data_IF_488099390335
#
_entry.id   IF_488099390335
#
_cell.length_a   1.000
_cell.length_b   1.000
_cell.length_c   1.000
_cell.angle_alpha   90.00
_cell.angle_beta   90.00
_cell.angle_gamma   90.00
#
_symmetry.space_group_name_H-M   'P 1'
#
loop_
_entity.id
_entity.type
_entity.pdbx_description
1 polymer ?
#
# COMPACT_ATOMS: atom_id res chain seq x y z
N UNK A 1 25.73 15.85 -0.72
CA UNK A 1 24.98 16.20 0.23
C UNK A 1 23.64 15.19 0.00
N UNK A 2 22.74 15.11 -0.96
CA UNK A 2 21.70 13.94 -1.63
C UNK A 2 21.99 12.57 -1.08
N UNK A 3 23.65 12.57 -1.88
CA UNK A 3 23.99 11.07 -1.90
C UNK A 3 24.55 11.05 -0.19
N UNK A 4 24.45 11.64 0.52
CA UNK A 4 25.72 11.05 1.87
C UNK A 4 24.51 11.05 2.32
N UNK A 5 23.36 11.91 2.60
CA UNK A 5 21.62 11.50 3.02
C UNK A 5 21.37 9.88 2.94
N UNK A 6 21.39 9.93 1.44
CA UNK A 6 20.75 8.46 1.11
C UNK A 6 21.60 7.23 1.79
N UNK A 7 22.94 7.57 1.61
CA UNK A 7 23.87 6.42 1.92
C UNK A 7 23.73 6.35 3.85
N UNK A 8 23.86 7.64 4.59
CA UNK A 8 23.64 7.16 5.56
C UNK A 8 22.21 6.71 6.20
N UNK A 9 21.16 6.96 5.36
CA UNK A 9 19.81 6.13 5.43
C UNK A 9 19.82 4.68 4.89
N UNK A 10 20.68 4.08 3.75
CA UNK A 10 20.98 3.08 3.44
C UNK A 10 21.43 2.19 4.53
N UNK A 11 22.41 3.19 5.73
CA UNK A 11 23.04 2.16 6.17
C UNK A 11 22.61 1.63 7.25
N UNK A 12 21.80 3.08 7.55
CA UNK A 12 21.37 2.93 8.83
C UNK A 12 19.69 1.64 8.71
N UNK A 13 19.05 1.67 7.89
CA UNK A 13 18.32 0.24 7.55
C UNK A 13 19.03 -0.51 7.34
N UNK A 14 19.88 -0.90 7.23
CA UNK A 14 20.57 -2.19 7.00
C UNK A 14 21.24 -2.59 8.18
N UNK A 15 21.64 -2.10 8.66
CA UNK A 15 22.44 -2.14 10.36
C UNK A 15 21.56 -2.66 11.12
N UNK A 16 20.06 -1.87 11.63
CA UNK A 16 19.52 -1.71 12.22
C UNK A 16 18.22 -2.31 12.15
N UNK A 17 17.46 -1.88 10.78
CA UNK A 17 15.93 -2.28 10.50
C UNK A 17 15.78 -4.11 10.16
N UNK A 18 15.48 -4.80 11.22
CA UNK A 18 15.38 -6.11 11.11
C UNK A 18 14.00 -6.54 10.10
N UNK A 19 13.58 -7.31 9.53
CA UNK A 19 12.28 -7.66 8.84
C UNK A 19 10.97 -7.51 10.07
N UNK A 20 9.84 -7.07 9.14
CA UNK A 20 9.08 -6.53 9.36
C UNK A 20 8.69 -7.51 10.66
N UNK A 21 8.08 -9.03 10.33
CA UNK A 21 8.11 -9.99 11.55
C UNK A 21 8.72 -9.96 13.18
N UNK A 22 10.06 -9.50 12.56
CA UNK A 22 10.87 -9.56 13.85
C UNK A 22 9.98 -8.16 14.52
N UNK A 23 9.96 -7.13 13.93
CA UNK A 23 9.64 -5.95 14.77
C UNK A 23 8.43 -6.01 15.30
N UNK A 24 7.14 -6.89 14.98
CA UNK A 24 6.47 -7.40 15.37
C UNK A 24 6.02 -8.38 17.18
N UNK A 25 7.30 -8.74 16.45
CA UNK A 25 7.87 -9.70 17.78
C UNK A 25 8.60 -8.60 19.42
N UNK A 26 9.14 -7.58 19.11
CA UNK A 26 9.67 -6.85 19.78
C UNK A 26 8.72 -6.07 20.08
N UNK A 27 7.79 -5.33 19.43
CA UNK A 27 6.87 -4.66 19.63
C UNK A 27 5.73 -5.49 21.03
N UNK A 28 5.59 -6.64 20.73
CA UNK A 28 4.83 -7.43 21.28
C UNK A 28 5.63 -7.38 23.07
N UNK A 29 6.51 -7.13 22.81
CA UNK A 29 7.78 -7.29 24.39
C UNK A 29 7.41 -5.97 25.03
N UNK A 30 7.76 -5.21 23.77
CA UNK A 30 7.47 -4.07 24.65
C UNK A 30 5.90 -3.26 25.16
N UNK A 31 5.00 -4.02 24.32
CA UNK A 31 3.71 -3.61 24.72
C UNK A 31 3.59 -4.64 26.01
N UNK A 32 3.73 -5.37 25.90
CA UNK A 32 3.69 -6.58 27.46
C UNK A 32 4.46 -5.71 28.73
N UNK A 33 5.66 -5.06 28.29
CA UNK A 33 6.40 -4.33 29.74
C UNK A 33 5.49 -3.57 29.87
N UNK A 34 5.37 -2.82 28.97
CA UNK A 34 4.37 -1.42 29.11
C UNK A 34 3.36 -1.47 30.04
N UNK A 35 2.46 -2.42 29.75
CA UNK A 35 1.39 -3.06 30.09
C UNK A 35 1.72 -3.14 31.80
N UNK A 36 2.50 -4.22 32.22
CA UNK A 36 2.65 -4.31 33.44
C UNK A 36 3.12 -3.10 33.95
N UNK A 37 4.08 -2.28 33.58
CA UNK A 37 4.58 -1.06 34.61
C UNK A 37 3.74 -0.15 34.55
N UNK A 38 3.15 0.15 33.61
CA UNK A 38 1.97 1.59 33.85
C UNK A 38 0.21 0.80 34.12
N UNK A 39 0.15 -0.41 34.10
CA UNK A 39 -1.01 -0.95 34.24
C UNK A 39 -1.13 -1.93 35.43
N UNK A 40 -2.18 -1.99 36.47
CA UNK A 40 -1.97 -3.14 37.78
C UNK A 40 -2.46 -4.22 37.07
N UNK A 41 -1.58 -4.65 36.06
CA UNK A 41 -2.06 -6.49 35.28
C UNK A 41 -0.44 -6.99 35.92
N UNK A 42 -0.65 -8.21 36.07
CA UNK A 42 0.56 -9.26 35.96
C UNK A 42 0.98 -9.58 35.19
N UNK A 43 2.18 -9.86 34.98
CA UNK A 43 2.64 -11.01 33.73
C UNK A 43 1.74 -11.63 33.28
N UNK A 44 1.03 -12.74 33.99
CA UNK A 44 -0.17 -13.31 33.82
C UNK A 44 -1.11 -13.20 33.00
N UNK A 45 -1.44 -11.78 33.29
CA UNK A 45 -2.47 -11.53 32.77
C UNK A 45 -1.91 -10.77 31.23
N UNK A 46 -1.63 -10.64 31.26
CA UNK A 46 -0.26 -9.82 29.95
C UNK A 46 -0.26 -11.09 28.84
N UNK A 47 -0.14 -12.47 29.29
CA UNK A 47 0.10 -12.95 28.56
C UNK A 47 -1.21 -13.99 27.89
N UNK A 48 -2.45 -13.94 28.88
CA UNK A 48 -3.97 -13.97 28.53
C UNK A 48 -4.26 -13.54 27.64
N UNK A 49 -4.38 -12.07 27.51
CA UNK A 49 -4.78 -10.58 26.58
C UNK A 49 -3.57 -10.96 25.61
N UNK A 50 -3.00 -11.41 25.20
CA UNK A 50 -1.65 -11.22 24.24
C UNK A 50 -2.67 -12.79 23.53
N UNK A 51 -2.40 -13.65 24.12
CA UNK A 51 -3.65 -15.19 23.33
C UNK A 51 -4.40 -15.29 23.38
N UNK A 52 -5.24 -14.29 24.05
CA UNK A 52 -6.65 -14.25 24.01
C UNK A 52 -6.75 -13.68 22.76
N UNK A 53 -6.31 -12.68 22.30
CA UNK A 53 -6.68 -11.18 21.05
C UNK A 53 -6.09 -12.01 20.04
N UNK A 54 -4.82 -12.66 19.59
CA UNK A 54 -4.37 -13.69 18.86
C UNK A 54 -5.07 -13.85 17.38
N UNK A 55 -6.08 -14.28 17.53
CA UNK A 55 -6.59 -14.93 15.95
C UNK A 55 -7.65 -13.60 16.06
N UNK A 56 -8.04 -11.93 16.61
CA UNK A 56 -9.20 -11.61 16.58
C UNK A 56 -9.39 -10.53 14.96
N UNK A 57 -8.09 -10.86 14.88
CA UNK A 57 -8.05 -10.25 13.05
C UNK A 57 -8.07 -11.39 11.63
N UNK A 58 -8.29 -12.38 11.93
CA UNK A 58 -7.94 -13.51 10.92
C UNK A 58 -9.08 -12.80 9.63
N UNK A 59 -10.06 -12.71 9.89
CA UNK A 59 -10.75 -12.09 8.85
C UNK A 59 -10.12 -10.48 7.98
N UNK A 60 -9.52 -9.74 8.81
CA UNK A 60 -9.29 -8.91 8.52
C UNK A 60 -7.89 -8.98 7.71
N UNK A 61 -7.01 -9.57 7.70
CA UNK A 61 -5.77 -10.33 7.27
C UNK A 61 -6.09 -10.73 6.10
N UNK A 62 -7.19 -11.56 6.06
CA UNK A 62 -7.69 -12.57 4.77
C UNK A 62 -7.95 -11.16 3.55
N UNK A 63 -8.65 -10.38 3.91
CA UNK A 63 -9.20 -8.94 3.22
C UNK A 63 -8.18 -8.14 2.73
N UNK A 64 -7.56 -8.19 3.56
CA UNK A 64 -5.62 -7.29 3.46
C UNK A 64 -4.84 -8.13 2.36
N UNK A 65 -4.82 -9.31 2.75
CA UNK A 65 -4.39 -10.08 1.43
C UNK A 65 -4.69 -10.02 0.37
N UNK A 66 -6.00 -10.11 0.34
CA UNK A 66 -6.61 -10.39 -1.03
C UNK A 66 -6.70 -8.74 -2.08
N UNK A 67 -6.47 -7.88 -1.10
CA UNK A 67 -6.53 -6.67 -2.13
C UNK A 67 -4.81 -6.39 -2.74
N UNK A 68 -3.75 -6.97 -2.08
CA UNK A 68 -2.24 -6.98 -2.56
C UNK A 68 -2.77 -8.09 -3.90
N UNK A 69 -3.23 -9.34 -3.30
CA UNK A 69 -3.17 -10.25 -4.43
C UNK A 69 -3.97 -10.16 -5.96
N UNK A 70 -5.34 -9.19 -5.64
CA UNK A 70 -6.04 -9.36 -6.79
C UNK A 70 -5.30 -8.13 -7.33
N UNK A 71 -5.14 -7.10 -6.80
CA UNK A 71 -4.36 -6.20 -7.61
C UNK A 71 -3.05 -6.25 -8.54
N UNK A 72 -2.24 -7.35 -7.85
CA UNK A 72 -0.92 -8.08 -8.37
C UNK A 72 -1.59 -8.57 -9.60
N UNK A 73 -2.78 -9.60 -9.50
CA UNK A 73 -3.13 -10.41 -10.70
C UNK A 73 -3.58 -9.38 -11.63
N UNK A 74 -4.38 -8.52 -11.55
CA UNK A 74 -4.49 -7.35 -12.45
C UNK A 74 -3.25 -7.18 -13.32
N UNK A 75 -2.83 -6.26 -12.30
CA UNK A 75 -1.56 -5.28 -12.74
C UNK A 75 -0.79 -6.32 -13.82
N UNK A 76 -0.70 -8.10 -14.13
CA UNK A 76 -0.05 -9.17 -14.43
C UNK A 76 -0.89 -9.36 -15.78
N UNK A 77 -2.02 -9.19 -16.03
CA UNK A 77 -3.33 -9.07 -16.98
C UNK A 77 -2.71 -8.65 -18.24
N UNK A 78 -2.52 -10.06 -19.49
CA UNK A 78 -1.95 -9.48 -21.18
C UNK A 78 -2.69 -8.13 -21.23
N UNK A 79 -4.00 -8.15 -21.01
CA UNK A 79 -4.35 -6.48 -21.42
C UNK A 79 -3.81 -5.35 -20.89
N UNK A 80 -3.53 -5.26 -19.57
CA UNK A 80 -2.64 -4.26 -18.79
C UNK A 80 -1.15 -4.37 -19.44
N UNK A 81 -0.41 -5.08 -19.11
CA UNK A 81 0.60 -5.81 -19.71
C UNK A 81 0.85 -4.51 -21.35
N UNK A 82 -0.05 -5.16 -22.34
CA UNK A 82 -0.43 -4.56 -23.67
C UNK A 82 -0.49 -3.23 -23.67
N UNK A 83 -1.62 -2.28 -22.37
CA UNK A 83 -1.41 -1.08 -22.25
C UNK A 83 -0.51 -0.39 -21.70
N UNK A 84 0.06 -0.95 -20.79
CA UNK A 84 1.61 -0.15 -20.59
C UNK A 84 2.61 -0.19 -21.77
N UNK A 85 2.64 -1.18 -22.78
CA UNK A 85 3.29 -1.22 -23.55
C UNK A 85 2.83 0.09 -24.60
N UNK A 86 1.33 0.61 -24.97
CA UNK A 86 1.00 1.30 -25.59
C UNK A 86 1.57 2.93 -24.92
N UNK A 87 1.29 2.99 -23.22
CA UNK A 87 1.84 4.16 -22.87
C UNK A 87 2.90 4.52 -22.93
N UNK A 88 3.69 3.90 -22.61
CA UNK A 88 5.22 4.12 -22.54
C UNK A 88 5.57 4.86 -23.98
N UNK A 89 5.16 4.60 -24.95
CA UNK A 89 5.19 5.63 -26.08
C UNK A 89 5.01 6.88 -26.03
N UNK A 90 4.42 7.51 -25.01
CA UNK A 90 4.30 8.69 -25.02
C UNK A 90 5.54 9.40 -24.34
N UNK A 91 6.31 8.56 -23.73
CA UNK A 91 8.01 9.62 -23.76
C UNK A 91 8.91 9.14 -24.20
N UNK A 92 9.48 10.38 -25.14
CA UNK A 92 10.19 10.35 -25.52
C UNK A 92 11.82 11.02 -25.21
N UNK A 93 11.36 11.57 -24.09
CA UNK A 93 12.59 12.35 -23.48
C UNK A 93 13.02 12.04 -22.12
N UNK A 94 14.25 12.17 -21.11
CA UNK A 94 13.95 11.85 -19.61
C UNK A 94 12.77 12.50 -19.14
N UNK A 95 12.59 13.46 -19.44
CA UNK A 95 12.31 14.31 -18.44
C UNK A 95 10.35 14.23 -18.77
N UNK A 96 10.16 13.79 -19.83
CA UNK A 96 8.79 12.92 -19.96
C UNK A 96 8.44 11.60 -19.05
N UNK A 97 9.81 11.11 -19.64
CA UNK A 97 9.40 9.54 -18.87
C UNK A 97 9.10 9.46 -17.57
N UNK A 98 10.10 10.46 -16.44
CA UNK A 98 9.52 10.54 -15.61
C UNK A 98 8.60 11.10 -15.15
N UNK A 99 7.88 12.27 -15.71
CA UNK A 99 6.17 12.61 -15.35
C UNK A 99 5.34 11.16 -15.65
N UNK A 100 5.74 10.91 -16.91
CA UNK A 100 4.54 9.96 -17.19
C UNK A 100 4.48 9.03 -15.95
N UNK A 101 5.67 8.05 -15.75
CA UNK A 101 5.91 7.10 -14.81
C UNK A 101 5.37 7.46 -13.52
N UNK A 102 5.43 8.67 -13.19
CA UNK A 102 5.12 9.29 -11.44
C UNK A 102 3.67 9.40 -11.59
N UNK A 103 3.34 10.32 -12.48
CA UNK A 103 1.84 10.20 -13.15
C UNK A 103 0.91 9.10 -13.13
N UNK A 104 1.64 7.96 -13.92
CA UNK A 104 0.82 6.51 -14.00
C UNK A 104 0.42 5.95 -12.75
N UNK A 105 1.99 5.75 -12.10
CA UNK A 105 2.05 5.08 -10.92
C UNK A 105 1.29 5.68 -9.73
N UNK A 106 1.22 6.69 -9.88
CA UNK A 106 0.01 7.80 -8.92
C UNK A 106 -1.25 7.45 -8.95
N UNK A 107 -1.51 7.25 -10.10
CA UNK A 107 -3.01 7.08 -10.69
C UNK A 107 -3.46 5.39 -10.29
N UNK A 108 -2.48 4.41 -10.27
CA UNK A 108 -2.32 2.93 -10.82
C UNK A 108 -2.60 2.69 -8.85
N UNK A 109 -1.81 3.34 -7.85
CA UNK A 109 -1.66 2.88 -6.37
C UNK A 109 -2.94 4.11 -5.85
N UNK A 110 -4.15 5.10 -6.33
CA UNK A 110 -4.93 5.70 -5.98
C UNK A 110 -6.09 4.35 -5.85
N UNK A 111 -5.98 4.01 -7.73
CA UNK A 111 -6.81 2.43 -7.90
C UNK A 111 -6.79 1.08 -6.83
N UNK A 112 -5.20 1.02 -6.64
CA UNK A 112 -4.67 0.10 -5.93
C UNK A 112 -3.62 -0.24 -5.88
N UNK A 113 -3.29 0.05 -4.59
CA UNK A 113 -2.07 0.14 -3.90
C UNK A 113 -1.25 -1.67 -4.77
N UNK A 114 -1.65 -2.81 -4.18
CA UNK A 114 -0.82 -3.69 -4.92
C UNK A 114 -0.85 -3.50 -6.84
N UNK A 115 -1.49 -3.88 -7.01
CA UNK A 115 -2.27 -3.08 -8.66
C UNK A 115 -0.67 -2.18 -9.31
N UNK A 116 -0.81 -0.97 -8.34
CA UNK A 116 -0.30 0.61 -8.54
C UNK A 116 1.78 0.33 -8.29
N UNK A 117 2.06 -0.58 -7.84
CA UNK A 117 3.22 -0.72 -7.35
C UNK A 117 3.95 -1.85 -8.53
N UNK A 118 3.22 -2.69 -9.14
CA UNK A 118 3.53 -3.41 -10.07
C UNK A 118 3.16 -2.96 -11.36
N UNK A 119 2.69 -2.28 -11.51
CA UNK A 119 2.22 -1.43 -12.97
C UNK A 119 3.53 -0.05 -13.36
N UNK A 120 3.56 0.25 -11.89
CA UNK A 120 4.46 1.22 -11.71
C UNK A 120 5.99 0.66 -12.22
N UNK A 121 6.41 -0.29 -11.41
CA UNK A 121 7.67 -1.41 -11.82
C UNK A 121 7.90 -1.33 -13.52
N UNK A 122 6.52 -2.00 -13.76
CA UNK A 122 6.54 -2.66 -15.51
C UNK A 122 6.47 -1.72 -15.96
N UNK A 123 5.88 -0.15 -15.88
CA UNK A 123 5.78 1.19 -16.95
C UNK A 123 7.10 1.72 -16.96
N UNK A 124 7.87 1.46 -15.69
CA UNK A 124 9.28 1.91 -15.38
C UNK A 124 10.54 0.86 -16.33
N UNK A 125 10.13 -0.28 -16.87
CA UNK A 125 10.84 -1.07 -17.49
C UNK A 125 10.90 -0.38 -18.57
N UNK A 126 9.43 -0.69 -19.41
CA UNK A 126 9.30 -0.34 -20.83
C UNK A 126 9.54 1.05 -20.85
N UNK A 127 9.48 1.82 -20.46
CA UNK A 127 9.87 3.85 -20.82
C UNK A 127 11.77 3.40 -20.60
N UNK A 128 12.09 2.85 -19.39
CA UNK A 128 13.32 2.90 -19.33
C UNK A 128 14.09 2.09 -21.05
N UNK A 129 13.64 1.08 -21.65
CA UNK A 129 13.81 0.18 -22.78
C UNK A 129 13.85 1.30 -23.76
N UNK A 130 12.83 2.18 -24.30
CA UNK A 130 12.27 3.53 -25.10
C UNK A 130 13.71 4.77 -24.91
N UNK A 131 13.51 4.69 -23.64
CA UNK A 131 14.66 6.46 -23.67
C UNK A 131 15.43 6.03 -22.80
N UNK A 132 16.41 5.17 -23.09
CA UNK A 132 18.02 5.07 -22.50
C UNK A 132 18.62 5.55 -22.02
N UNK A 133 18.14 6.74 -22.37
CA UNK A 133 19.14 8.24 -21.40
C UNK A 133 18.33 9.09 -20.32
N UNK A 134 17.18 7.83 -19.61
CA UNK A 134 16.76 8.30 -18.77
C UNK A 134 17.53 7.49 -17.03
N UNK A 135 17.87 8.50 -16.02
CA UNK A 135 18.16 8.24 -14.51
C UNK A 135 17.50 6.70 -13.96
N UNK A 136 17.68 5.59 -14.38
CA UNK A 136 17.10 4.28 -13.90
C UNK A 136 16.47 4.11 -12.63
N UNK A 137 17.69 4.48 -11.82
CA UNK A 137 17.11 4.71 -10.40
C UNK A 137 16.31 5.51 -9.81
N UNK A 138 16.43 6.90 -10.81
CA UNK A 138 15.15 8.16 -10.30
C UNK A 138 13.93 7.21 -11.17
N UNK A 139 14.23 7.10 -12.25
CA UNK A 139 12.50 6.82 -12.72
C UNK A 139 12.26 5.30 -11.72
N UNK A 140 13.02 4.39 -11.33
CA UNK A 140 12.34 3.49 -10.42
C UNK A 140 11.29 4.21 -8.90
N UNK A 141 12.24 5.19 -8.52
CA UNK A 141 12.07 6.31 -7.30
C UNK A 141 10.62 6.72 -7.98
N UNK A 142 10.48 7.12 -8.55
CA UNK A 142 9.04 7.93 -9.67
C UNK A 142 8.18 7.22 -9.31
N UNK A 143 8.22 5.48 -9.34
CA UNK A 143 7.51 4.62 -9.70
C UNK A 143 7.08 4.54 -8.65
N UNK A 144 7.84 4.15 -7.79
CA UNK A 144 7.58 3.87 -6.01
C UNK A 144 7.06 5.34 -5.61
N UNK A 145 7.44 6.68 -5.69
CA UNK A 145 6.90 7.49 -5.29
C UNK A 145 5.15 7.91 -5.66
N UNK A 146 4.76 6.88 -6.46
CA UNK A 146 3.62 6.85 -6.81
C UNK A 146 2.38 6.52 -5.72
N UNK A 147 3.02 5.48 -4.63
CA UNK A 147 2.70 4.61 -3.43
C UNK A 147 2.40 5.49 -2.34
N UNK A 148 3.18 6.78 -2.19
CA UNK A 148 2.40 7.63 -1.27
C UNK A 148 1.09 8.02 -1.11
N UNK A 149 0.58 7.65 -2.26
CA UNK A 149 -1.20 7.96 -2.12
C UNK A 149 -2.31 7.39 -2.16
N UNK A 150 -1.83 5.74 -1.57
CA UNK A 150 -2.47 4.41 -1.68
C UNK A 150 -3.58 4.78 -0.70
N UNK A 151 -3.04 5.32 0.43
CA UNK A 151 -3.95 5.86 1.57
C UNK A 151 -5.14 6.58 1.21
N UNK A 152 -4.91 7.23 0.29
CA UNK A 152 -6.01 8.34 0.00
C UNK A 152 -6.67 7.81 -1.53
N UNK A 153 -6.66 6.89 -1.82
CA UNK A 153 -7.20 5.90 -2.95
C UNK A 153 -8.16 4.54 -2.68
N UNK A 154 -8.58 3.84 -3.29
CA UNK A 154 -9.78 2.97 -3.17
C UNK A 154 -9.27 2.00 -2.87
N UNK A 155 -8.27 1.74 -2.82
CA UNK A 155 -7.75 0.65 -1.71
C UNK A 155 -7.04 0.94 -0.05
N UNK A 156 -7.18 2.33 -0.12
CA UNK A 156 -6.68 2.72 1.47
C UNK A 156 -6.93 1.50 2.31
N UNK A 157 -6.01 0.73 3.12
CA UNK A 157 -6.71 -0.15 3.96
C UNK A 157 -7.23 0.41 5.37
N UNK A 158 -7.34 1.87 5.77
CA UNK A 158 -7.78 2.14 7.12
C UNK A 158 -9.34 2.93 6.47
N UNK A 159 -9.26 3.86 5.31
CA UNK A 159 -10.76 4.34 5.25
C UNK A 159 -11.57 3.45 4.34
N UNK A 160 -11.07 2.21 3.96
CA UNK A 160 -12.18 0.95 3.60
C UNK A 160 -12.13 -0.01 4.84
N UNK A 161 -11.49 0.16 5.82
CA UNK A 161 -11.93 -0.76 7.07
C UNK A 161 -13.02 0.11 7.73
N UNK A 162 -12.97 0.78 8.35
CA UNK A 162 -13.88 2.00 8.53
C UNK A 162 -15.03 2.57 7.91
N UNK A 163 -14.99 1.71 6.44
CA UNK A 163 -15.96 1.98 5.75
C UNK A 163 -17.17 0.29 6.04
N UNK A 164 -16.17 -0.51 6.24
CA UNK A 164 -16.31 -1.58 6.25
C UNK A 164 -17.43 -2.68 7.21
N UNK A 165 -18.72 -2.95 7.66
CA UNK A 165 -19.49 -3.66 8.54
C UNK A 165 -18.71 -4.67 9.19
N UNK A 166 -18.43 -4.44 10.49
CA UNK A 166 -18.39 -5.41 11.28
C UNK A 166 -16.39 -5.56 11.71
N UNK A 167 -16.04 -4.21 10.99
CA UNK A 167 -14.64 -4.05 11.60
C UNK A 167 -14.76 -3.37 13.08
N UNK A 168 -13.00 -3.97 13.31
CA UNK A 168 -12.76 -3.77 14.83
C UNK A 168 -12.91 -2.77 16.20
N UNK A 169 -13.23 -1.39 15.43
CA UNK A 169 -13.15 -0.16 16.25
C UNK A 169 -15.00 0.15 16.04
N UNK A 170 -15.96 -0.85 14.64
CA UNK A 170 -16.92 -0.06 15.11
C UNK A 170 -18.23 0.08 16.06
N UNK A 171 -17.92 -0.63 17.33
CA UNK A 171 -18.76 -0.20 18.30
C UNK A 171 -18.15 1.03 18.90
N UNK A 172 -17.04 1.91 19.02
CA UNK A 172 -16.82 2.74 19.18
C UNK A 172 -16.71 3.93 18.32
N UNK A 173 -16.52 3.69 17.06
CA UNK A 173 -16.31 5.11 15.72
C UNK A 173 -17.94 4.94 15.06
N UNK A 174 -18.34 3.77 14.80
CA UNK A 174 -19.71 3.15 13.57
C UNK A 174 -18.79 3.06 12.83
N UNK A 175 -19.97 3.23 11.11
CA UNK A 175 -19.30 2.65 9.45
C UNK A 175 -19.24 4.54 9.54
N UNK A 176 -17.98 4.57 8.73
CA UNK A 176 -17.61 5.77 8.23
C UNK A 176 -17.53 5.63 6.74
N UNK A 177 -18.53 5.93 6.25
CA UNK A 177 -18.83 5.81 4.35
C UNK A 177 -17.15 6.59 3.81
N UNK A 178 -16.69 6.05 2.62
CA UNK A 178 -15.74 6.91 2.07
C UNK A 178 -15.89 8.37 1.51
N UNK A 179 -17.40 8.72 1.83
CA UNK A 179 -17.92 9.88 1.44
C UNK A 179 -16.98 11.18 2.17
N UNK A 180 -16.87 10.15 3.76
CA UNK A 180 -16.42 11.33 4.51
C UNK A 180 -14.96 11.13 4.58
N UNK A 181 -13.85 10.37 4.37
CA UNK A 181 -13.03 9.88 4.12
C UNK A 181 -12.57 10.38 2.82
N UNK A 182 -12.41 9.15 1.54
CA UNK A 182 -11.53 9.30 0.47
C UNK A 182 -12.13 10.92 -0.39
N UNK A 183 -13.34 11.22 -0.20
CA UNK A 183 -14.05 12.27 -0.88
C UNK A 183 -13.65 13.45 0.05
N UNK A 184 -13.46 13.54 1.50
CA UNK A 184 -13.47 14.23 2.10
C UNK A 184 -12.48 15.64 1.51
N UNK A 185 -12.66 16.83 1.85
CA UNK A 185 -11.93 18.41 1.34
C UNK A 185 -10.24 18.20 1.29
N UNK A 186 -9.80 17.40 2.89
CA UNK A 186 -8.79 17.34 3.29
C UNK A 186 -7.98 17.04 2.32
N UNK A 187 -9.03 15.69 1.99
CA UNK A 187 -8.26 14.59 1.42
C UNK A 187 -7.75 14.41 -0.26
N UNK A 188 -9.14 15.25 -0.85
CA UNK A 188 -9.36 15.36 -2.12
C UNK A 188 -7.92 16.66 -2.73
N UNK A 189 -7.84 17.96 -1.50
CA UNK A 189 -6.35 18.67 -1.45
C UNK A 189 -5.28 17.80 -1.18
N UNK A 190 -5.09 17.10 -0.34
CA UNK A 190 -3.52 16.44 -0.29
C UNK A 190 -3.31 15.74 -1.10
N UNK A 191 -4.67 14.58 -2.14
CA UNK A 191 -4.33 14.00 -3.22
C UNK A 191 -3.85 14.48 -4.62
N UNK A 192 -5.08 15.57 -4.67
CA UNK A 192 -5.06 16.87 -5.64
C UNK A 192 -3.42 17.00 -6.30
N UNK A 193 -2.94 18.09 -4.84
CA UNK A 193 -1.99 18.56 -4.74
C UNK A 193 -0.83 17.81 -5.06
N UNK A 194 -0.43 16.37 -4.44
CA UNK A 194 0.40 15.16 -4.40
C UNK A 194 0.70 15.29 -6.06
N UNK A 195 -0.80 14.44 -6.27
CA UNK A 195 -0.92 13.89 -7.65
C UNK A 195 0.01 15.00 -9.07
N UNK A 196 -0.27 16.16 -8.74
CA UNK A 196 0.08 17.22 -9.64
C UNK A 196 1.90 17.78 -8.96
N UNK A 197 2.13 17.55 -8.12
CA UNK A 197 3.42 17.73 -7.39
C UNK A 197 4.31 17.04 -7.45
N UNK A 198 4.28 15.47 -7.34
CA UNK A 198 5.11 14.62 -7.29
C UNK A 198 5.68 14.45 -8.41
N UNK A 199 4.99 14.79 -9.80
CA UNK A 199 5.99 14.37 -10.75
C UNK A 199 6.87 15.65 -11.43
N UNK A 200 6.36 16.62 -10.88
CA UNK A 200 6.74 17.69 -11.21
C UNK A 200 8.46 18.00 -10.10
N UNK A 201 7.90 17.71 -8.76
CA UNK A 201 9.30 17.16 -8.02
C UNK A 201 10.48 16.13 -8.22
N UNK A 202 9.98 15.22 -8.71
CA UNK A 202 11.01 13.93 -9.32
C UNK A 202 11.48 14.37 -10.72
N UNK A 203 10.87 15.03 -11.65
CA UNK A 203 11.68 15.82 -12.50
C UNK A 203 12.10 16.81 -12.27
N UNK A 204 12.43 17.96 -11.00
CA UNK A 204 12.91 18.53 -10.93
C UNK A 204 14.80 18.11 -10.05
N UNK A 205 14.40 16.60 -9.77
CA UNK A 205 15.19 15.75 -9.06
C UNK A 205 16.47 15.13 -10.39
N UNK A 206 16.01 15.51 -11.59
CA UNK A 206 16.69 14.53 -12.77
C UNK A 206 18.24 15.57 -12.89
N UNK A 207 19.44 14.53 -12.81
CA UNK A 207 20.81 14.66 -12.58
C UNK A 207 21.07 15.21 -14.27
N UNK A 208 22.19 16.03 -14.32
CA UNK A 208 22.66 16.37 -15.82
C UNK A 208 23.25 15.03 -15.95
N UNK A 209 23.27 15.04 -17.68
CA UNK A 209 23.31 12.89 -18.03
C UNK A 209 24.76 12.32 -17.98
N UNK A 210 25.99 13.21 -17.73
CA UNK A 210 26.94 12.59 -16.84
C UNK A 210 26.60 12.31 -16.07
N UNK A 211 25.89 11.86 -14.91
CA UNK A 211 26.27 10.71 -13.96
C UNK A 211 24.86 10.39 -13.84
N UNK A 212 24.83 9.68 -15.05
CA UNK A 212 23.53 9.20 -15.07
C UNK A 212 24.06 7.29 -14.75
N UNK A 213 23.34 6.54 -13.84
CA UNK A 213 23.90 5.66 -13.93
C UNK A 213 23.37 4.50 -14.77
N UNK A 214 24.30 3.95 -15.49
CA UNK A 214 23.94 2.98 -16.71
C UNK A 214 23.02 2.08 -16.05
N UNK A 215 21.96 1.67 -17.02
CA UNK A 215 21.00 0.02 -16.67
C UNK A 215 22.26 -0.78 -16.79
N UNK A 216 22.53 -1.78 -16.13
CA UNK A 216 23.37 -2.98 -16.84
C UNK A 216 22.17 -3.18 -17.84
N UNK A 217 22.53 -3.36 -19.25
CA UNK A 217 21.81 -3.58 -20.25
C UNK A 217 21.58 -5.56 -20.40
N UNK A 218 22.24 -6.16 -19.58
CA UNK A 218 21.86 -7.50 -19.21
C UNK A 218 20.25 -7.87 -18.38
N UNK A 219 20.34 -6.85 -17.66
CA UNK A 219 19.28 -6.63 -16.68
C UNK A 219 17.77 -6.49 -16.92
N UNK A 220 18.05 -5.28 -18.47
CA UNK A 220 17.18 -4.74 -19.31
C UNK A 220 16.38 -6.29 -20.26
N UNK A 221 17.64 -7.03 -20.59
CA UNK A 221 17.40 -7.90 -21.87
C UNK A 221 16.85 -9.17 -20.54
N UNK A 222 17.15 -9.44 -19.88
CA UNK A 222 16.64 -10.72 -18.94
C UNK A 222 15.34 -10.43 -18.51
N UNK A 223 15.00 -9.45 -17.95
CA UNK A 223 13.64 -8.74 -17.67
C UNK A 223 12.57 -8.84 -19.45
N UNK A 224 13.25 -8.56 -20.26
CA UNK A 224 12.72 -8.17 -21.50
C UNK A 224 12.13 -9.50 -22.07
N UNK A 225 13.60 -10.48 -22.56
CA UNK A 225 12.91 -12.01 -22.37
C UNK A 225 12.00 -12.73 -21.66
N UNK A 226 12.05 -12.69 -20.24
CA UNK A 226 10.94 -12.95 -19.45
C UNK A 226 9.39 -12.68 -19.70
N UNK A 227 9.40 -11.15 -19.89
CA UNK A 227 7.95 -10.56 -20.66
C UNK A 227 7.70 -10.96 -21.95
N UNK A 228 8.89 -11.33 -22.79
CA UNK A 228 8.70 -12.05 -24.38
C UNK A 228 8.32 -13.48 -24.49
N UNK A 229 8.91 -14.05 -23.58
CA UNK A 229 8.91 -15.37 -23.74
C UNK A 229 7.68 -16.12 -22.90
N UNK A 230 7.09 -14.86 -21.48
CA UNK A 230 5.35 -15.19 -21.07
C UNK A 230 4.76 -15.09 -22.04
N UNK A 231 4.60 -14.01 -23.78
CA UNK A 231 4.25 -14.16 -24.64
C UNK A 231 4.02 -15.15 -25.70
N UNK A 232 5.55 -15.67 -25.91
CA UNK A 232 5.42 -16.42 -26.94
C UNK A 232 4.77 -18.09 -26.09
N UNK A 233 5.20 -18.35 -24.94
CA UNK A 233 4.76 -19.29 -24.06
C UNK A 233 3.26 -19.40 -24.43
N UNK A 234 2.65 -18.62 -24.13
CA UNK A 234 0.56 -18.10 -24.21
C UNK A 234 0.43 -18.74 -25.61
N UNK A 235 1.32 -18.61 -26.73
CA UNK A 235 0.72 -19.15 -28.25
C UNK A 235 1.03 -20.23 -28.41
N UNK A 236 1.31 -20.80 -27.77
CA UNK A 236 1.87 -22.59 -28.68
C UNK A 236 1.40 -23.83 -27.61
N UNK A 237 0.34 -23.43 -26.52
CA UNK A 237 0.04 -24.72 -25.70
C UNK A 237 -1.08 -25.13 -26.93
N UNK A 238 -1.25 -26.59 -27.19
CA UNK A 238 -2.02 -27.11 -27.87
C UNK A 238 -2.70 -28.12 -27.08
N UNK A 239 -3.53 -27.66 -26.66
CA UNK A 239 -4.89 -28.25 -25.66
C UNK A 239 -5.11 -29.76 -26.00
N UNK A 240 -4.20 -31.07 -25.36
CA UNK A 240 -4.76 -32.32 -25.73
C UNK A 240 -5.49 -33.15 -25.20
N UNK A 241 -6.00 -32.64 -24.08
CA UNK A 241 -6.58 -32.77 -22.71
C UNK A 241 -8.38 -32.80 -23.05
N UNK A 242 -9.18 -32.73 -22.48
CA UNK A 242 -10.63 -32.63 -22.17
C UNK A 242 -10.38 -31.40 -21.00
N UNK A 243 -9.65 -31.94 -19.86
CA UNK A 243 -9.31 -30.99 -18.97
C UNK A 243 -8.50 -29.66 -19.47
N UNK A 244 -7.21 -29.83 -19.96
CA UNK A 244 -7.00 -28.45 -20.30
C UNK A 244 -7.55 -27.48 -21.10
N UNK A 245 -8.47 -28.00 -22.10
CA UNK A 245 -9.66 -27.68 -23.05
C UNK A 245 -10.59 -26.66 -22.13
N UNK A 246 -11.00 -27.43 -21.23
CA UNK A 246 -11.74 -26.56 -19.94
C UNK A 246 -10.83 -25.08 -19.19
N UNK A 247 -9.41 -25.82 -18.97
CA UNK A 247 -8.39 -24.72 -18.40
C UNK A 247 -8.70 -23.79 -19.01
N UNK A 248 -8.17 -23.93 -20.22
CA UNK A 248 -7.94 -22.68 -21.44
C UNK A 248 -8.95 -22.65 -22.06
N UNK A 249 -10.48 -22.61 -21.87
CA UNK A 249 -11.82 -22.02 -22.20
C UNK A 249 -11.86 -20.60 -21.47
N UNK A 250 -11.86 -19.82 -22.70
CA UNK A 250 -12.19 -17.90 -22.64
C UNK A 250 -13.47 -17.66 -22.38
N UNK A 251 -14.87 -19.06 -22.88
CA UNK A 251 -15.75 -18.89 -22.70
C UNK A 251 -16.42 -19.01 -20.79
N UNK A 252 -15.76 -20.11 -20.12
CA UNK A 252 -15.82 -20.11 -18.67
C UNK A 252 -15.50 -18.98 -18.14
N UNK A 253 -14.53 -17.99 -18.76
CA UNK A 253 -13.49 -16.94 -17.74
C UNK A 253 -14.56 -15.65 -18.15
N UNK A 254 -15.48 -15.57 -19.30
CA UNK A 254 -16.21 -14.80 -19.61
C UNK A 254 -17.93 -14.85 -18.68
N UNK A 255 -17.94 -16.27 -18.51
CA UNK A 255 -19.30 -16.46 -17.82
C UNK A 255 -19.52 -15.66 -16.39
N UNK A 256 -18.30 -16.40 -15.74
CA UNK A 256 -17.52 -16.14 -14.28
C UNK A 256 -17.57 -14.67 -14.14
N UNK A 257 -17.35 -13.96 -15.49
CA UNK A 257 -16.69 -12.64 -14.67
C UNK A 257 -18.06 -11.94 -15.63
N UNK A 258 -18.94 -12.37 -16.12
CA UNK A 258 -20.24 -11.45 -16.41
C UNK A 258 -21.03 -11.26 -15.49
N UNK A 259 -21.23 -12.86 -14.32
CA UNK A 259 -22.04 -12.60 -12.87
C UNK A 259 -21.15 -11.96 -12.47
N UNK A 260 -19.95 -11.89 -12.13
CA UNK A 260 -19.60 -11.15 -11.22
C UNK A 260 -19.86 -9.63 -11.76
N UNK A 261 -19.44 -9.04 -12.39
CA UNK A 261 -20.14 -7.95 -13.68
C UNK A 261 -21.11 -7.30 -12.59
N UNK A 262 -22.61 -8.10 -12.97
CA UNK A 262 -23.79 -8.19 -12.56
C UNK A 262 -23.91 -7.86 -11.31
N UNK A 263 -23.12 -8.40 -10.52
CA UNK A 263 -23.12 -8.20 -9.29
C UNK A 263 -22.54 -6.87 -8.45
N UNK A 264 -21.68 -6.83 -9.37
CA UNK A 264 -20.73 -5.28 -9.09
C UNK A 264 -21.71 -4.08 -9.76
N UNK A 265 -22.69 -4.17 -10.62
CA UNK A 265 -23.84 -3.36 -11.12
C UNK A 265 -24.92 -3.66 -10.16
N UNK A 266 -24.77 -4.33 -9.21
CA UNK A 266 -26.41 -4.54 -8.59
C UNK A 266 -25.88 -4.09 -7.59
N UNK A 267 -24.95 -4.09 -7.00
CA UNK A 267 -24.18 -3.66 -5.93
C UNK A 267 -24.77 -1.97 -5.65
N UNK A 268 -23.97 -1.36 -6.65
CA UNK A 268 -23.76 0.00 -6.93
C UNK A 268 -25.27 0.56 -7.02
N UNK A 269 -25.81 0.07 -7.81
CA UNK A 269 -27.70 0.12 -7.77
C UNK A 269 -28.40 0.40 -6.83
N UNK A 270 -28.16 -0.66 -5.74
CA UNK A 270 -28.72 -0.39 -4.42
C UNK A 270 -27.79 0.11 -3.30
N UNK A 271 -26.97 0.25 -3.19
CA UNK A 271 -26.26 1.04 -2.20
C UNK A 271 -25.69 2.03 -2.49
N UNK A 272 -25.90 2.68 -3.61
CA UNK A 272 -24.90 3.58 -4.27
C UNK A 272 -23.12 3.79 -3.96
N UNK A 273 -22.76 4.81 -3.90
CA UNK A 273 -20.98 4.95 -3.98
C UNK A 273 -20.42 3.88 -2.20
N UNK A 274 -21.38 3.03 -1.74
CA UNK A 274 -21.02 2.47 -0.60
C UNK A 274 -19.64 1.22 -1.62
N UNK A 275 -18.23 1.86 -1.06
CA UNK A 275 -16.81 1.04 -1.46
C UNK A 275 -16.44 0.62 -0.05
N UNK A 276 -16.24 -0.46 0.15
CA UNK A 276 -15.73 -1.31 1.79
C UNK A 276 -14.49 -2.27 0.97
N UNK A 277 -13.77 -2.99 1.68
CA UNK A 277 -13.05 -3.63 1.31
C UNK A 277 -13.45 -4.73 0.36
N UNK A 278 -14.58 -5.76 0.64
CA UNK A 278 -15.17 -6.61 -0.23
C UNK A 278 -15.46 -6.52 -1.13
N UNK A 279 -16.00 -5.63 -1.69
CA UNK A 279 -16.78 -4.89 -2.62
C UNK A 279 -15.19 -4.69 -3.79
N UNK A 280 -14.04 -3.98 -2.84
CA UNK A 280 -13.37 -3.40 -3.71
C UNK A 280 -12.72 -4.95 -4.18
N UNK A 281 -12.32 -6.00 -3.05
CA UNK A 281 -11.55 -7.12 -3.56
C UNK A 281 -12.72 -8.07 -4.56
N UNK A 282 -13.83 -7.80 -4.75
CA UNK A 282 -14.50 -8.58 -5.29
C UNK A 282 -14.15 -7.78 -6.65
N UNK A 283 -14.65 -6.70 -7.35
CA UNK A 283 -14.37 -6.15 -8.44
C UNK A 283 -12.24 -6.55 -8.60
N UNK A 284 -11.67 -6.77 -8.03
CA UNK A 284 -10.32 -6.37 -8.87
C UNK A 284 -10.40 -7.81 -8.86
N UNK A 285 -10.45 -8.63 -8.41
CA UNK A 285 -11.14 -10.58 -8.68
C UNK A 285 -11.21 -10.78 -10.15
N UNK A 286 -12.75 -9.84 -10.23
CA UNK A 286 -13.41 -10.04 -11.43
C UNK A 286 -12.68 -9.59 -12.56
N UNK A 287 -12.28 -8.55 -12.61
CA UNK A 287 -11.89 -7.82 -13.50
C UNK A 287 -10.41 -8.70 -13.43
N UNK A 288 -9.73 -9.41 -12.88
CA UNK A 288 -9.05 -9.97 -13.26
C UNK A 288 -8.74 -11.40 -13.89
N UNK A 289 -9.94 -11.80 -13.59
CA UNK A 289 -10.37 -13.49 -14.23
C UNK A 289 -10.78 -13.01 -15.79
N UNK A 290 -11.78 -11.64 -16.35
CA UNK A 290 -11.73 -11.07 -17.27
C UNK A 290 -10.47 -11.09 -17.96
N UNK A 291 -9.54 -10.32 -17.52
CA UNK A 291 -8.43 -9.65 -18.27
C UNK A 291 -7.01 -10.83 -18.51
N UNK A 292 -7.45 -11.61 -17.61
CA UNK A 292 -6.52 -13.07 -18.36
C UNK A 292 -7.34 -13.81 -18.89
N UNK A 293 -8.32 -13.93 -19.37
CA UNK A 293 -9.16 -14.42 -20.17
C UNK A 293 -9.19 -15.65 -20.49
N UNK A 294 -8.20 -16.58 -19.57
CA UNK A 294 -8.46 -18.33 -19.66
C UNK A 294 -8.14 -18.41 -17.70
N UNK A 295 -9.40 -19.53 -17.19
CA UNK A 295 -8.73 -20.03 -15.99
C UNK A 295 -7.15 -20.27 -15.37
N UNK A 296 -6.66 -21.00 -16.40
CA UNK A 296 -4.90 -21.21 -16.10
C UNK A 296 -4.68 -20.13 -16.16
N UNK A 297 -4.31 -19.22 -17.05
CA UNK A 297 -4.11 -18.03 -16.79
C UNK A 297 -4.12 -17.16 -15.83
N UNK A 298 -5.39 -17.39 -15.34
CA UNK A 298 -5.70 -16.60 -14.26
C UNK A 298 -4.98 -17.16 -12.85
N UNK A 299 -4.83 -18.85 -12.68
CA UNK A 299 -4.49 -19.35 -11.40
C UNK A 299 -2.90 -19.47 -11.59
N UNK A 300 -1.83 -19.67 -12.73
CA UNK A 300 -0.65 -19.00 -12.73
C UNK A 300 -0.36 -17.40 -12.13
N UNK A 301 -1.12 -16.90 -12.39
CA UNK A 301 -0.78 -15.18 -11.60
C UNK A 301 -1.33 -15.39 -10.44
N UNK A 302 -2.42 -15.72 -10.22
CA UNK A 302 -2.90 -15.76 -8.96
C UNK A 302 -1.90 -16.78 -7.87
N UNK A 303 -0.74 -17.54 -8.25
CA UNK A 303 -0.42 -18.81 -7.14
C UNK A 303 1.42 -17.42 -7.35
N UNK A 304 1.19 -17.00 -8.28
CA UNK A 304 2.88 -15.81 -7.75
C UNK A 304 2.44 -14.22 -7.02
N UNK A 305 1.07 -14.24 -7.26
CA UNK A 305 0.33 -13.15 -6.39
C UNK A 305 0.42 -13.72 -4.86
N UNK A 306 0.04 -14.87 -4.59
CA UNK A 306 -0.21 -15.03 -3.25
C UNK A 306 0.96 -15.30 -2.29
N UNK A 307 2.35 -15.29 -2.97
CA UNK A 307 3.59 -14.63 -1.95
C UNK A 307 3.76 -13.83 -2.11
N UNK A 308 3.46 -12.34 -2.15
CA UNK A 308 3.39 -11.32 -2.03
C UNK A 308 2.16 -11.09 -0.83
N UNK A 309 1.51 -11.71 0.02
CA UNK A 309 0.87 -12.01 0.85
C UNK A 309 0.80 -13.23 2.21
N UNK A 310 2.46 -13.65 1.73
CA UNK A 310 2.29 -14.16 3.15
C UNK A 310 2.92 -13.90 4.70
N UNK A 311 3.68 -12.69 4.25
CA UNK A 311 3.87 -11.51 5.33
C UNK A 311 2.66 -11.20 6.16
N UNK A 312 1.88 -10.30 5.51
CA UNK A 312 -0.10 -10.38 5.97
C UNK A 312 -0.16 -11.27 6.59
N UNK A 313 -0.36 -12.63 6.32
CA UNK A 313 -1.11 -13.87 6.92
C UNK A 313 -0.29 -14.10 8.13
N UNK A 314 0.92 -13.69 7.98
CA UNK A 314 1.62 -14.34 9.68
C UNK A 314 1.73 -12.81 10.24
N UNK A 315 1.99 -11.76 10.31
CA UNK A 315 1.83 -10.84 10.85
C UNK A 315 0.46 -10.28 11.78
N UNK A 316 -0.22 -10.46 10.80
CA UNK A 316 -1.50 -9.90 11.64
C UNK A 316 -1.92 -10.32 12.89
N UNK A 317 -1.94 -11.81 13.41
CA UNK A 317 -2.00 -12.56 14.32
C UNK A 317 -0.91 -12.12 15.52
N UNK A 318 0.20 -11.15 15.42
CA UNK A 318 0.89 -10.55 16.13
C UNK A 318 0.28 -9.50 16.44
N UNK A 319 0.16 -8.59 15.21
CA UNK A 319 -0.48 -7.40 15.73
C UNK A 319 -2.01 -7.47 16.67
N UNK A 320 -2.26 -8.29 16.21
CA UNK A 320 -4.00 -8.88 17.17
C UNK A 320 -4.10 -9.14 18.68
N UNK A 321 -2.62 -9.81 19.01
CA UNK A 321 -2.29 -10.38 19.92
C UNK A 321 -1.70 -8.92 20.75
N UNK A 322 -0.89 -8.17 20.20
CA UNK A 322 -0.46 -6.64 20.55
C UNK A 322 -1.92 -5.95 21.18
N UNK A 323 -3.07 -5.67 20.11
CA UNK A 323 -4.40 -4.85 20.21
C UNK A 323 -4.94 -5.66 21.40
N UNK A 324 -4.89 -7.05 21.93
CA UNK A 324 -5.78 -7.60 22.74
C UNK A 324 -4.89 -7.24 24.20
N UNK A 325 -3.53 -6.90 24.04
CA UNK A 325 -2.82 -6.69 25.00
C UNK A 325 -3.18 -5.42 25.92
N UNK A 326 -2.97 -4.01 24.51
CA UNK A 326 -3.54 -3.06 24.68
C UNK A 326 -5.30 -2.42 25.72
N UNK A 327 -6.02 -3.31 24.23
CA UNK A 327 -7.38 -2.79 25.12
C UNK A 327 -7.59 -3.87 26.48
N UNK A 328 -7.43 -5.05 26.63
CA UNK A 328 -7.80 -5.44 27.85
C UNK A 328 -7.09 -5.08 29.22
N UNK A 329 -5.88 -4.66 29.37
CA UNK A 329 -4.87 -4.20 29.84
C UNK A 329 -5.56 -2.42 30.69
N UNK A 330 -6.06 -1.82 29.86
CA UNK A 330 -6.41 -0.23 29.61
C UNK A 330 -4.84 0.56 29.38
N UNK A 331 -3.88 -0.05 28.65
CA UNK A 331 -3.05 0.46 28.10
C UNK A 331 -3.13 1.75 27.00
N UNK A 332 -4.17 1.29 26.29
CA UNK A 332 -4.70 2.16 24.90
C UNK A 332 -5.11 3.38 25.81
N UNK A 333 -5.93 3.09 26.70
CA UNK A 333 -6.58 4.25 27.43
C UNK A 333 -6.19 5.49 27.98
N UNK A 334 -4.78 4.83 28.49
CA UNK A 334 -3.59 5.77 29.36
C UNK A 334 -3.22 6.62 28.11
N UNK A 335 -3.05 6.37 27.15
CA UNK A 335 -2.19 6.31 25.85
C UNK A 335 -2.72 7.39 25.60
N UNK A 336 -4.39 7.49 24.82
CA UNK A 336 -5.34 8.05 24.35
C UNK A 336 -5.23 9.19 25.54
N UNK A 337 -5.81 8.96 26.67
CA UNK A 337 -5.51 10.34 27.55
C UNK A 337 -4.49 10.99 27.34
N UNK A 338 -3.28 10.46 27.74
CA UNK A 338 -1.92 11.30 27.09
C UNK A 338 -2.13 12.22 25.66
N UNK A 339 -2.61 11.58 24.87
CA UNK A 339 -2.78 12.45 23.64
C UNK A 339 -3.76 13.21 23.97
N UNK A 340 -4.90 13.21 24.51
CA UNK A 340 -5.80 14.43 24.96
C UNK A 340 -5.19 15.45 25.52
N UNK A 341 -4.29 15.18 26.57
CA UNK A 341 -3.38 16.15 27.34
C UNK A 341 -2.42 16.93 26.77
N UNK A 342 -1.99 16.80 25.56
CA UNK A 342 -1.14 17.37 24.84
C UNK A 342 -1.51 17.69 23.04
N UNK A 343 -2.75 17.43 23.23
CA UNK A 343 -3.50 18.26 21.92
C UNK A 343 -4.97 18.64 22.25
N UNK A 344 -5.00 19.32 20.83
CA UNK A 344 -6.63 20.09 21.28
C UNK A 344 -6.95 19.76 19.87
N UNK A 345 -8.48 20.05 19.69
CA UNK A 345 -9.29 19.82 18.82
C UNK A 345 -8.75 20.65 17.58
N UNK A 346 -7.50 21.42 16.90
CA UNK A 346 -7.10 21.49 15.94
C UNK A 346 -5.39 20.96 15.74
N UNK A 347 -4.44 20.51 16.85
CA UNK A 347 -3.86 20.15 16.59
C UNK A 347 -3.38 18.24 16.59
N UNK A 348 -4.72 17.65 17.19
CA UNK A 348 -4.75 15.75 16.88
C UNK A 348 -4.83 15.50 15.85
N UNK A 349 -5.32 15.89 14.85
CA UNK A 349 -5.05 15.19 13.44
C UNK A 349 -3.54 15.23 12.89
N UNK A 350 -3.30 16.48 13.23
CA UNK A 350 -1.69 16.65 13.03
C UNK A 350 -0.75 15.79 13.67
N UNK A 351 -1.23 15.76 15.28
CA UNK A 351 -0.18 14.90 15.94
C UNK A 351 -0.56 13.09 15.55
N UNK A 352 -1.67 13.02 15.13
CA UNK A 352 -1.88 11.75 14.35
C UNK A 352 -1.42 11.23 13.74
N UNK A 353 -0.98 12.04 12.89
CA UNK A 353 -0.39 11.80 11.42
C UNK A 353 1.66 11.79 11.44
N UNK A 354 1.60 12.79 12.38
CA UNK A 354 3.17 12.64 13.19
C UNK A 354 3.84 10.97 13.59
N UNK A 355 2.23 10.48 14.57
CA UNK A 355 3.02 9.40 15.86
C UNK A 355 2.64 8.45 14.53
N UNK A 356 1.84 8.51 13.72
CA UNK A 356 1.57 7.14 12.47
C UNK A 356 2.65 6.66 11.75
N UNK A 357 3.55 8.24 11.30
CA UNK A 357 4.46 8.08 10.82
C UNK A 357 6.07 7.40 11.49
N UNK A 358 6.22 7.58 12.59
CA UNK A 358 6.39 7.46 13.87
C UNK A 358 6.66 5.63 13.94
N UNK A 359 5.18 5.49 14.38
CA UNK A 359 4.66 3.66 14.18
C UNK A 359 4.94 3.13 13.25
N UNK A 360 4.84 3.70 12.04
CA UNK A 360 5.25 2.98 10.47
C UNK A 360 6.56 2.57 10.53
N UNK A 361 7.65 2.79 11.35
CA UNK A 361 8.72 2.26 10.88
C UNK A 361 9.11 0.55 12.04
N UNK A 362 7.79 0.56 12.38
CA UNK A 362 7.98 -0.61 13.66
C UNK A 362 6.96 -1.75 13.12
N UNK A 363 5.78 -0.63 12.28
CA UNK A 363 4.13 -1.49 11.96
C UNK A 363 4.19 -0.74 10.13
N UNK A 364 4.82 -1.65 9.45
CA UNK A 364 5.20 -0.99 8.28
C UNK A 364 4.11 -1.96 7.29
N UNK A 365 2.56 -1.64 7.46
CA UNK A 365 1.32 -1.87 7.33
C UNK A 365 0.27 -1.63 7.89
N UNK A 366 -0.61 -0.60 7.08
CA UNK A 366 -1.74 0.30 7.49
C UNK A 366 -2.81 -0.50 8.15
N UNK A 367 -3.05 -1.79 7.44
CA UNK A 367 -4.34 -2.23 7.98
C UNK A 367 -3.57 -2.48 9.82
N UNK A 368 -2.59 -2.86 9.80
CA UNK A 368 -2.14 -3.92 11.33
C UNK A 368 -1.33 -2.60 11.90
N UNK A 369 -1.19 -1.15 11.04
CA UNK A 369 -0.78 0.03 11.88
C UNK A 369 -2.20 0.27 12.81
N UNK A 370 -3.46 -0.11 12.03
CA UNK A 370 -4.49 0.64 12.33
C UNK A 370 -5.09 0.14 13.23
N UNK A 371 -5.19 -1.61 13.17
CA UNK A 371 -5.39 -2.11 14.87
C UNK A 371 -4.30 -2.18 16.00
N UNK A 372 -3.84 -1.59 15.88
CA UNK A 372 -3.05 -1.02 17.30
C UNK A 372 -3.26 0.62 17.69
N UNK A 373 -3.23 1.30 16.17
CA UNK A 373 -3.32 2.69 16.55
C UNK A 373 -4.81 3.36 16.63
N UNK A 374 -5.82 2.55 16.34
CA UNK A 374 -6.87 2.88 16.04
C UNK A 374 -7.58 3.08 17.47
N UNK A 375 -7.37 1.98 18.29
CA UNK A 375 -7.98 2.10 19.91
C UNK A 375 -7.56 2.91 20.71
N UNK A 376 -6.37 3.82 20.01
CA UNK A 376 -5.55 5.00 20.85
C UNK A 376 -6.54 6.11 20.75
N UNK A 377 -6.19 6.63 18.73
CA UNK A 377 -6.70 8.01 18.32
C UNK A 377 -8.28 8.03 18.55
N UNK A 378 -8.72 7.06 18.52
CA UNK A 378 -10.70 6.77 18.13
C UNK A 378 -10.74 7.64 19.28
N UNK A 379 -10.85 7.41 20.41
CA UNK A 379 -11.31 7.74 21.80
C UNK A 379 -10.21 9.27 22.29
N UNK A 380 -9.27 9.44 21.83
CA UNK A 380 -8.47 10.73 21.96
C UNK A 380 -9.37 11.36 21.12
N UNK A 381 -9.72 11.71 20.01
CA UNK A 381 -10.96 12.06 18.72
C UNK A 381 -12.13 12.40 19.40
N UNK A 382 -12.78 11.53 19.61
CA UNK A 382 -13.99 11.53 20.45
C UNK A 382 -13.52 12.41 22.22
N UNK A 383 -12.93 12.22 22.82
CA UNK A 383 -12.60 12.99 23.86
C UNK A 383 -12.01 14.55 24.11
N UNK A 384 -11.77 15.06 22.93
CA UNK A 384 -11.55 16.42 22.10
C UNK A 384 -12.62 17.22 21.08
N UNK A 385 -13.68 16.14 21.14
CA UNK A 385 -14.84 16.48 19.62
C UNK A 385 -14.10 16.52 18.46
N UNK A 386 -13.44 16.08 17.96
CA UNK A 386 -12.49 16.11 16.97
C UNK A 386 -13.33 15.21 15.86
N UNK A 387 -13.26 15.28 14.88
CA UNK A 387 -14.22 14.21 13.37
C UNK A 387 -13.20 13.18 13.57
N UNK A 388 -13.62 11.94 13.81
CA UNK A 388 -13.40 10.71 13.79
C UNK A 388 -12.70 9.93 12.50
N UNK A 389 -13.46 10.41 11.49
CA UNK A 389 -13.13 10.55 9.92
C UNK A 389 -11.77 10.74 9.83
N UNK A 390 -11.40 12.47 9.69
CA UNK A 390 -10.35 13.06 9.68
C UNK A 390 -8.92 12.52 10.77
N UNK A 391 -9.25 12.04 11.88
CA UNK A 391 -8.17 11.62 12.44
C UNK A 391 -8.27 9.64 11.99
N UNK A 392 -8.74 9.15 11.32
CA UNK A 392 -8.35 8.08 11.08
C UNK A 392 -7.54 8.08 9.73
N UNK A 393 -7.91 8.99 8.95
CA UNK A 393 -6.82 9.60 7.54
C UNK A 393 -6.11 10.20 7.85
N UNK A 394 -5.87 10.63 8.84
CA UNK A 394 -4.25 11.04 9.54
C UNK A 394 -3.51 10.54 9.78
N UNK A 395 -4.21 8.84 10.43
CA UNK A 395 -3.55 8.14 10.42
C UNK A 395 -2.56 7.56 9.28
N UNK A 396 -3.83 6.79 8.46
CA UNK A 396 -3.34 6.44 7.15
C UNK A 396 -2.40 7.49 6.08
N UNK A 397 -2.32 8.90 6.61
CA UNK A 397 -1.26 9.75 5.53
C UNK A 397 0.03 9.44 6.61
N UNK A 398 0.15 9.28 7.87
CA UNK A 398 1.04 9.04 8.56
C UNK A 398 1.78 8.03 8.10
N UNK A 399 1.35 6.74 7.88
CA UNK A 399 1.96 5.58 7.72
C UNK A 399 2.21 5.68 5.73
N UNK A 400 1.32 6.17 5.20
CA UNK A 400 1.71 6.18 3.81
C UNK A 400 2.80 7.43 3.46
N UNK A 401 3.25 8.03 4.39
CA UNK A 401 4.56 9.47 4.24
C UNK A 401 5.56 8.63 4.66
N UNK A 402 5.55 7.75 5.95
CA UNK A 402 6.92 7.71 6.47
C UNK A 402 7.38 6.28 4.96
N UNK A 403 6.46 5.47 4.56
CA UNK A 403 6.83 4.28 3.75
C UNK A 403 7.69 4.65 2.58
N UNK A 404 7.40 6.48 2.12
CA UNK A 404 9.06 6.42 1.35
C UNK A 404 10.54 6.26 1.86
N UNK A 405 10.52 5.93 3.19
CA UNK A 405 12.17 5.80 3.86
C UNK A 405 11.82 4.65 4.62
N UNK A 406 10.62 3.68 4.82
CA UNK A 406 10.43 2.54 5.22
C UNK A 406 10.79 1.35 3.60
N UNK A 407 11.79 0.79 3.58
CA UNK A 407 11.76 0.05 2.94
C UNK A 407 10.96 -1.06 2.14
N UNK A 408 10.03 -1.36 3.34
CA UNK A 408 9.39 -2.78 3.44
C UNK A 408 8.76 -2.87 1.84
N UNK A 409 7.54 -1.85 1.30
CA UNK A 409 6.79 -1.45 0.44
C UNK A 409 7.67 -1.45 -0.96
N UNK A 410 8.91 -1.02 -0.65
CA UNK A 410 9.85 -0.92 -2.22
C UNK A 410 10.57 -2.27 -2.51
N UNK A 411 10.66 -3.30 -1.67
CA UNK A 411 11.78 -4.35 -1.99
C UNK A 411 10.46 -4.93 -3.37
N UNK A 412 9.35 -5.22 -3.32
CA UNK A 412 8.81 -5.87 -4.37
C UNK A 412 9.06 -5.31 -5.77
N UNK A 413 9.14 -3.80 -5.84
CA UNK A 413 9.18 -3.19 -7.22
C UNK A 413 10.40 -3.07 -7.36
N UNK A 414 11.21 -3.30 -5.95
CA UNK A 414 13.14 -2.97 -6.39
C UNK A 414 13.29 -4.94 -6.90
N UNK A 415 12.71 -5.46 -6.15
CA UNK A 415 13.17 -7.18 -6.88
C UNK A 415 12.85 -7.06 -8.16
N UNK A 416 11.81 -6.88 -9.21
CA UNK A 416 11.26 -6.37 -10.55
C UNK A 416 12.72 -5.70 -11.26
N UNK A 417 13.01 -4.65 -10.41
CA UNK A 417 13.35 -3.42 -11.47
C UNK A 417 15.37 -3.98 -11.01
N UNK A 418 15.46 -5.30 -10.24
CA UNK A 418 17.11 -5.45 -10.03
C UNK A 418 18.02 -4.41 -9.42
N UNK A 419 17.06 -3.53 -8.90
CA UNK A 419 17.55 -2.63 -7.79
C UNK A 419 17.34 -2.94 -6.05
N UNK A 420 18.39 -1.96 -5.67
CA UNK A 420 18.71 -2.20 -4.01
C UNK A 420 18.17 -1.05 -3.59
N UNK A 421 17.47 -0.88 -2.03
CA UNK A 421 16.90 0.64 -1.58
C UNK A 421 17.67 1.26 -1.86
N UNK A 422 19.55 1.17 -1.48
CA UNK A 422 19.66 2.80 -1.09
C UNK A 422 19.79 3.01 -2.86
N UNK A 423 19.71 2.75 -4.01
CA UNK A 423 19.79 3.26 -5.25
C UNK A 423 18.44 4.09 -5.77
N UNK A 424 17.26 3.70 -5.17
CA UNK A 424 16.29 5.00 -4.91
C UNK A 424 16.31 5.84 -3.59
N UNK A 425 16.76 5.61 -2.31
CA UNK A 425 15.90 6.09 -0.77
C UNK A 425 16.94 7.60 -1.00
N UNK A 426 17.62 7.87 -1.85
CA UNK A 426 18.08 9.58 -1.48
C UNK A 426 16.68 10.49 -2.57
N UNK A 427 16.26 10.21 -3.27
CA UNK A 427 15.10 10.57 -3.93
C UNK A 427 13.71 10.28 -3.17
N UNK A 428 13.52 9.40 -2.29
CA UNK A 428 12.29 9.36 -1.28
C UNK A 428 12.69 9.74 -0.33
N UNK A 429 14.21 10.27 0.33
CA UNK A 429 13.82 11.21 0.80
C UNK A 429 13.64 12.55 0.69
N UNK A 430 13.50 12.94 -0.32
CA UNK A 430 13.23 14.19 -1.09
C UNK A 430 11.73 14.39 -1.21
N UNK A 431 10.97 13.02 -1.61
CA UNK A 431 9.73 13.18 -1.85
C UNK A 431 9.18 13.14 0.03
N UNK A 432 9.66 12.39 0.62
CA UNK A 432 9.24 12.58 2.36
C UNK A 432 8.97 13.52 2.86
N UNK A 433 10.15 14.83 2.51
CA UNK A 433 10.35 16.02 2.96
C UNK A 433 9.10 16.83 2.52
N UNK A 434 9.35 16.94 0.90
CA UNK A 434 8.09 17.67 -0.08
C UNK A 434 6.67 17.28 0.47
N UNK A 435 6.28 15.86 0.62
CA UNK A 435 4.83 15.68 1.20
C UNK A 435 4.58 15.83 1.77
N UNK A 436 5.58 16.17 3.29
CA UNK A 436 5.35 16.79 4.59
C UNK A 436 4.03 18.06 4.37
N UNK A 437 4.79 19.29 3.73
CA UNK A 437 4.11 20.02 3.52
C UNK A 437 2.71 20.26 3.13
N UNK A 438 2.07 19.58 2.22
CA UNK A 438 0.49 19.65 1.58
C UNK A 438 -0.26 18.87 2.69
N UNK A 439 0.64 17.32 3.15
CA UNK A 439 -0.16 16.99 4.07
C UNK A 439 -0.71 17.63 5.19
N UNK A 440 0.34 17.80 5.81
CA UNK A 440 0.35 18.96 6.98
C UNK A 440 -0.58 20.01 6.92
N UNK A 441 -0.82 20.65 5.70
CA UNK A 441 -1.50 21.86 5.26
C UNK A 441 -3.28 21.35 5.20
N UNK A 442 -3.55 20.10 4.70
CA UNK A 442 -4.27 19.62 4.57
C UNK A 442 -5.04 19.08 5.83
N UNK A 443 -4.36 18.79 6.69
CA UNK A 443 -4.69 18.28 7.93
C UNK A 443 -4.89 19.01 9.45
N UNK A 444 -4.44 20.29 8.71
CA UNK A 444 -4.41 21.39 9.87
C UNK A 444 -5.60 22.59 9.26
N UNK A 445 -5.91 22.62 7.87
CA UNK A 445 -6.66 23.92 7.50
C UNK A 445 -7.64 23.57 6.71
N UNK A 446 -8.14 21.96 6.42
CA UNK A 446 -9.02 21.62 5.72
C UNK A 446 -9.82 20.32 6.28
#
# INVERSE_FOLDING_TARGET
MLSSIANFFDRMVRRYLPDAFLFAIILTFIVFILGIVFTDNSPVQMVEFWGGGFWNLLEFAMQMSLIVVTGYILANSPIVKRLLGKISKLANTPGQAILLVTFVASIACLINYGFGLVVGALLAIHVAKRVPSVDYRLLMASAYSGFLLWHGGFSGSIPLTIATQGHFLEETMGIIPVTETLFSSYNLFIVGTLLISLPLLNRLLMRPTRNVGEIDPELLNLQASVIEEEEVEEAEEKTSTPAERLENSRVISILIGLLGLAFILYHFVQNGLNLNINIVNFIFLFFGILFHGTPRRFLNSATDAVKNAGGIIVQFPFYAGIMGMMISSGLSDQLSMWFVNISNDFTLPWLSFISAGILNFFVPSGGGQWAIQGDIMIPAAIGLDVDTAKTAMAVAWGDAWTNMVQPFWALPILAIAGLKVRDIMGFCVMILFWSFIPISIGLLFF
#
